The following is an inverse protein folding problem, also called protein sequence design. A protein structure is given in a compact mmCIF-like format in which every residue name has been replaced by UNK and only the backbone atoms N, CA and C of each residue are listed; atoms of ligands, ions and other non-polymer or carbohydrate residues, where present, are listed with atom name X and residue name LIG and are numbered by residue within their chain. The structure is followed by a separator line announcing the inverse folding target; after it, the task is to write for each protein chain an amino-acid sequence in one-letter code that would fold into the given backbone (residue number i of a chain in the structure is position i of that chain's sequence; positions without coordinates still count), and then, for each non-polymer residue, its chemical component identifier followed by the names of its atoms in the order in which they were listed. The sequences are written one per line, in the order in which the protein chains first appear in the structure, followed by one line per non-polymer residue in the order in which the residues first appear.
data_IF_759835124997
#
_entry.id   IF_759835124997
#
_cell.length_a   1.000
_cell.length_b   1.000
_cell.length_c   1.000
_cell.angle_alpha   90.00
_cell.angle_beta   90.00
_cell.angle_gamma   90.00
#
_symmetry.space_group_name_H-M   'P 1'
#
loop_
_entity.id
_entity.type
_entity.pdbx_description
1 polymer ?
#
# COMPACT_ATOMS: atom_id res chain seq x y z
N UNK A 1 6.90 29.90 -7.68
CA UNK A 1 7.89 29.44 -7.44
C UNK A 1 7.55 28.48 -6.40
N UNK A 2 7.08 27.03 -6.67
CA UNK A 2 6.51 26.40 -5.61
C UNK A 2 7.63 26.04 -4.58
N UNK A 3 7.01 26.30 -3.26
CA UNK A 3 8.02 25.73 -1.83
C UNK A 3 8.95 24.74 -2.38
N UNK A 4 10.28 24.48 -2.20
CA UNK A 4 11.07 23.36 -2.29
C UNK A 4 10.40 22.01 -1.32
N UNK A 5 9.30 22.19 -0.81
CA UNK A 5 9.07 21.11 -0.12
C UNK A 5 7.49 20.30 -0.36
N UNK A 6 7.35 21.36 -1.72
CA UNK A 6 5.51 20.87 -2.12
C UNK A 6 5.60 19.56 -2.97
N UNK A 7 4.54 19.46 -2.75
CA UNK A 7 4.21 17.59 -3.83
C UNK A 7 3.60 18.19 -5.18
N UNK A 8 4.11 17.53 -6.24
CA UNK A 8 3.95 18.13 -7.59
C UNK A 8 2.99 16.96 -7.80
N UNK A 9 1.50 17.05 -7.91
CA UNK A 9 0.78 15.48 -8.16
C UNK A 9 0.98 15.79 -10.22
N UNK A 10 1.60 15.26 -10.57
CA UNK A 10 1.91 15.29 -12.34
C UNK A 10 0.63 14.38 -12.82
N UNK A 11 0.05 14.38 -13.77
CA UNK A 11 -0.24 13.33 -14.64
C UNK A 11 -0.14 13.42 -15.90
N UNK A 12 0.64 11.89 -15.66
CA UNK A 12 1.39 11.60 -17.59
C UNK A 12 0.44 10.59 -18.01
N UNK A 13 0.71 11.35 -19.38
CA UNK A 13 -0.48 10.66 -20.55
C UNK A 13 0.61 9.67 -21.34
N UNK A 14 0.09 8.30 -20.46
CA UNK A 14 1.16 7.24 -21.11
C UNK A 14 0.52 6.47 -22.18
N UNK A 15 -0.86 6.84 -23.11
CA UNK A 15 -1.30 6.40 -24.20
C UNK A 15 -2.42 5.95 -23.95
N UNK A 16 -2.43 4.63 -22.82
CA UNK A 16 -3.29 4.22 -22.99
C UNK A 16 -4.01 4.48 -21.09
N UNK A 17 -3.17 4.93 -20.31
CA UNK A 17 -3.49 5.06 -18.88
C UNK A 17 -3.24 6.13 -18.78
N UNK A 18 -4.19 7.29 -17.77
CA UNK A 18 -3.68 8.20 -17.12
C UNK A 18 -2.82 7.53 -15.67
N UNK A 19 -1.68 8.57 -15.93
CA UNK A 19 -0.51 8.01 -14.83
C UNK A 19 -0.66 9.16 -13.65
N UNK A 20 -0.87 9.13 -12.78
CA UNK A 20 -0.93 10.22 -11.44
C UNK A 20 0.88 9.37 -10.64
N UNK A 21 1.89 10.62 -11.54
CA UNK A 21 2.40 10.78 -10.60
C UNK A 21 3.20 11.78 -9.92
N UNK A 22 3.66 10.95 -8.77
CA UNK A 22 4.45 12.17 -7.32
C UNK A 22 5.51 12.92 -7.84
N UNK A 23 5.74 14.11 -8.49
CA UNK A 23 6.75 14.32 -7.93
C UNK A 23 7.35 15.37 -6.97
N UNK A 24 8.35 14.72 -6.16
CA UNK A 24 8.54 15.83 -5.28
C UNK A 24 9.33 16.81 -5.30
N UNK A 25 9.16 17.80 -5.15
CA UNK A 25 9.94 19.25 -5.47
C UNK A 25 11.38 18.87 -3.97
N UNK A 26 12.64 18.50 -4.53
CA UNK A 26 13.44 18.54 -3.54
C UNK A 26 14.01 17.36 -3.11
N UNK A 27 15.17 17.13 -2.33
CA UNK A 27 15.83 15.84 -2.36
C UNK A 27 15.31 15.68 -0.58
N UNK A 28 14.63 14.94 0.10
CA UNK A 28 14.58 14.16 1.37
C UNK A 28 13.17 14.48 1.48
N UNK A 29 12.57 13.20 0.73
CA UNK A 29 11.17 12.85 0.99
C UNK A 29 11.05 11.24 1.54
N UNK A 30 11.75 11.26 2.40
CA UNK A 30 11.00 10.02 3.30
C UNK A 30 9.40 9.23 3.47
N UNK A 31 9.41 9.07 2.25
CA UNK A 31 7.86 8.49 1.81
C UNK A 31 8.16 7.28 2.30
N UNK A 32 7.17 6.20 3.02
CA UNK A 32 6.85 5.02 2.71
C UNK A 32 5.66 4.88 1.84
N UNK A 33 5.64 4.30 1.17
CA UNK A 33 4.42 4.26 -0.19
C UNK A 33 3.95 2.85 0.01
N UNK A 34 2.85 2.84 0.44
CA UNK A 34 2.07 1.19 0.57
C UNK A 34 1.09 1.72 -0.31
N UNK A 35 0.53 0.04 -0.87
CA UNK A 35 -0.99 0.42 -1.69
C UNK A 35 -0.92 -0.81 -2.25
N UNK A 36 -2.61 -1.13 -3.00
CA UNK A 36 -3.19 -2.11 -3.24
C UNK A 36 -2.77 -1.68 -5.17
N UNK A 37 -3.36 -2.42 -6.20
CA UNK A 37 -3.36 -2.41 -7.15
C UNK A 37 -4.07 -0.96 -7.73
N UNK A 38 -5.02 -0.48 -6.90
CA UNK A 38 -5.85 1.05 -6.39
C UNK A 38 -5.22 1.66 -5.97
N UNK A 39 -5.26 1.58 -4.74
CA UNK A 39 -4.87 2.20 -3.79
C UNK A 39 -3.18 2.63 -3.57
N UNK A 40 -2.77 4.04 -3.16
CA UNK A 40 -1.46 4.45 -2.91
C UNK A 40 -1.79 5.69 -2.12
N UNK A 41 -0.82 4.82 -0.48
CA UNK A 41 -0.87 6.13 0.59
C UNK A 41 0.38 6.10 0.98
N UNK A 42 0.33 7.67 1.31
CA UNK A 42 1.89 8.28 1.59
C UNK A 42 1.90 8.84 2.81
N UNK A 43 2.54 9.00 3.89
CA UNK A 43 2.79 9.66 4.95
C UNK A 43 3.70 10.47 5.26
N UNK A 44 3.46 11.81 5.65
CA UNK A 44 4.02 13.02 5.98
C UNK A 44 4.19 13.33 7.73
N UNK A 45 5.24 13.69 8.04
CA UNK A 45 5.69 14.28 9.23
C UNK A 45 5.55 15.99 9.52
N UNK A 46 4.37 16.19 8.85
CA UNK A 46 3.67 17.23 8.94
C UNK A 46 2.23 17.56 8.58
N UNK A 47 1.48 18.85 9.30
CA UNK A 47 -0.04 19.03 9.05
C UNK A 47 -0.23 19.39 7.73
N UNK A 48 -1.45 18.97 7.32
CA UNK A 48 -2.14 19.34 6.20
C UNK A 48 -2.34 21.05 5.18
N UNK A 49 -1.15 21.24 4.41
CA UNK A 49 -1.15 22.61 3.68
C UNK A 49 -2.37 23.14 4.03
N UNK A 50 -2.52 24.50 3.90
CA UNK A 50 -3.83 25.32 4.10
C UNK A 50 -4.01 25.67 2.52
N UNK A 51 -3.53 25.65 1.76
CA UNK A 51 -3.27 26.04 0.13
C UNK A 51 -3.24 24.23 -0.74
N UNK A 52 -3.77 23.66 -0.41
CA UNK A 52 -3.82 21.97 -0.76
C UNK A 52 -5.43 22.65 -1.99
N UNK A 53 -4.73 22.47 -3.38
CA UNK A 53 -5.80 23.27 -4.60
C UNK A 53 -5.59 22.19 -5.86
N UNK A 54 -6.49 21.62 -5.97
CA UNK A 54 -6.07 21.09 -7.33
C UNK A 54 -6.09 22.47 -8.64
N UNK A 55 -4.76 22.23 -8.88
CA UNK A 55 -4.60 23.26 -10.20
C UNK A 55 -5.18 21.81 -11.50
N UNK A 56 -5.48 21.39 -11.29
CA UNK A 56 -5.42 20.47 -13.17
C UNK A 56 -6.81 19.33 -12.75
N UNK A 57 -7.37 19.35 -13.38
CA UNK A 57 -7.76 17.83 -14.35
C UNK A 57 -9.38 18.03 -14.05
N UNK A 58 -9.94 17.65 -15.11
CA UNK A 58 -11.71 16.95 -15.00
C UNK A 58 -11.68 16.08 -14.54
N UNK A 59 -10.72 14.70 -14.31
CA UNK A 59 -10.91 13.24 -14.74
C UNK A 59 -10.82 13.17 -12.91
N UNK A 60 -10.31 13.85 -12.03
CA UNK A 60 -9.72 13.80 -10.25
C UNK A 60 -10.88 14.21 -9.73
N UNK A 61 -11.21 13.78 -8.32
CA UNK A 61 -11.18 14.94 -7.66
C UNK A 61 -10.30 14.59 -6.31
N UNK A 62 -10.20 15.93 -5.88
CA UNK A 62 -9.37 16.04 -4.28
C UNK A 62 -10.46 16.28 -3.43
N UNK A 63 -10.54 15.34 -2.47
CA UNK A 63 -10.80 15.74 -1.06
C UNK A 63 -9.91 15.92 -0.30
N UNK A 64 -10.01 16.69 0.98
CA UNK A 64 -9.12 17.50 2.00
C UNK A 64 -9.93 17.12 3.20
N UNK A 65 -9.27 16.22 3.91
CA UNK A 65 -9.82 15.92 5.60
C UNK A 65 -8.79 17.03 6.29
N UNK A 66 -9.32 16.57 8.08
CA UNK A 66 -8.06 17.31 8.62
C UNK A 66 -6.50 16.78 8.62
N UNK A 67 -6.34 15.67 8.21
CA UNK A 67 -5.22 14.90 8.40
C UNK A 67 -4.77 13.93 7.42
N UNK A 68 -4.83 14.24 6.16
CA UNK A 68 -5.28 13.43 5.04
C UNK A 68 -5.80 14.51 3.61
N UNK A 69 -5.27 13.73 2.66
CA UNK A 69 -5.96 14.61 0.85
C UNK A 69 -5.77 13.04 0.32
N UNK A 70 -6.74 13.31 -0.19
CA UNK A 70 -7.45 12.06 -1.27
C UNK A 70 -7.49 12.29 -2.66
N UNK A 71 -6.53 11.81 -3.70
CA UNK A 71 -6.67 11.98 -4.78
C UNK A 71 -7.88 11.02 -5.92
N UNK A 72 -8.64 10.98 -6.26
CA UNK A 72 -9.45 10.16 -6.79
C UNK A 72 -9.60 9.94 -8.06
N UNK A 73 -9.47 9.03 -8.99
CA UNK A 73 -9.91 9.12 -9.86
C UNK A 73 -10.96 7.84 -10.19
N UNK A 74 -11.77 7.55 -10.69
CA UNK A 74 -12.75 6.13 -10.27
C UNK A 74 -12.09 5.37 -9.18
N UNK A 75 -12.05 4.30 -9.84
CA UNK A 75 -11.63 3.36 -8.62
C UNK A 75 -10.04 3.63 -8.38
N UNK A 76 -9.15 4.44 -8.71
CA UNK A 76 -7.77 4.87 -8.25
C UNK A 76 -8.03 6.04 -7.71
N UNK A 77 -7.08 5.60 -6.22
CA UNK A 77 -6.92 6.81 -5.00
C UNK A 77 -5.28 6.71 -4.59
N UNK A 78 -5.03 7.81 -4.04
CA UNK A 78 -3.96 8.15 -4.05
C UNK A 78 -3.92 9.02 -2.44
N UNK A 79 -3.83 8.11 -1.00
CA UNK A 79 -3.94 9.34 -0.04
C UNK A 79 -2.68 9.95 0.75
N UNK A 80 -2.22 11.16 0.68
CA UNK A 80 -1.31 11.64 1.81
C UNK A 80 -2.01 11.56 2.74
N UNK A 81 -1.86 10.67 3.67
CA UNK A 81 -1.86 10.91 5.17
C UNK A 81 -0.56 12.40 6.08
N UNK A 82 -1.26 12.93 6.81
CA UNK A 82 -0.24 13.93 7.33
C UNK A 82 -0.31 13.91 9.12
N UNK A 83 0.63 13.44 9.54
CA UNK A 83 0.87 12.89 11.01
C UNK A 83 2.19 13.15 11.55
N UNK A 84 2.03 13.29 12.42
CA UNK A 84 3.73 13.75 13.16
C UNK A 84 3.85 12.58 14.13
N UNK A 85 3.13 11.40 14.04
CA UNK A 85 3.27 10.02 14.74
C UNK A 85 3.21 9.28 12.92
N UNK A 86 4.34 9.22 12.38
CA UNK A 86 4.17 8.33 11.04
C UNK A 86 3.99 6.68 11.75
N UNK A 87 5.14 6.37 12.37
CA UNK A 87 4.43 4.87 13.19
C UNK A 87 3.00 4.55 13.42
N UNK A 88 2.54 5.30 13.61
CA UNK A 88 0.90 4.89 14.11
C UNK A 88 0.34 4.87 13.14
N UNK A 89 0.19 5.49 12.12
CA UNK A 89 0.04 5.83 10.73
C UNK A 89 0.09 4.42 9.90
N UNK A 90 1.29 4.21 9.91
CA UNK A 90 1.89 2.95 9.22
C UNK A 90 1.63 1.86 9.39
N UNK A 91 1.28 1.70 11.01
CA UNK A 91 1.28 0.51 11.59
C UNK A 91 -0.70 0.27 11.08
N UNK A 92 -1.47 1.41 11.33
CA UNK A 92 -2.63 1.49 11.11
C UNK A 92 -3.19 0.78 9.54
N UNK A 93 -2.39 1.65 8.39
CA UNK A 93 -2.19 0.93 7.39
C UNK A 93 -2.21 -0.53 7.14
N UNK A 94 -1.21 -1.06 7.39
CA UNK A 94 -0.22 -2.03 7.74
C UNK A 94 -1.64 -2.92 8.28
N UNK A 95 -2.12 -2.95 9.04
CA UNK A 95 -3.12 -3.89 9.69
C UNK A 95 -4.37 -3.45 8.60
N UNK A 96 -4.59 -2.36 8.07
CA UNK A 96 -5.82 -2.22 7.10
C UNK A 96 -5.50 -2.99 5.74
N UNK A 97 -4.25 -2.86 5.01
CA UNK A 97 -4.06 -3.89 4.22
C UNK A 97 -3.60 -5.44 4.50
N UNK A 98 -3.51 -5.85 5.65
CA UNK A 98 -3.20 -6.78 6.32
C UNK A 98 -5.02 -7.76 6.23
N UNK A 99 -5.86 -7.13 6.78
CA UNK A 99 -7.22 -7.47 6.95
C UNK A 99 -8.00 -7.32 5.27
N UNK A 100 -7.52 -6.34 4.29
CA UNK A 100 -8.21 -6.34 3.13
C UNK A 100 -7.54 -7.93 2.13
N UNK A 101 -6.08 -7.73 2.12
CA UNK A 101 -5.58 -8.74 1.44
C UNK A 101 -5.31 -9.91 1.95
N UNK A 102 -5.58 -10.43 3.59
CA UNK A 102 -4.84 -11.58 4.32
C UNK A 102 -5.81 -12.93 3.30
N UNK A 103 -6.75 -13.02 3.44
CA UNK A 103 -7.53 -14.06 2.60
C UNK A 103 -7.09 -14.16 1.01
N UNK A 104 -6.75 -13.43 0.66
CA UNK A 104 -6.25 -13.85 -1.11
C UNK A 104 -4.84 -14.24 -0.86
N UNK A 105 -4.14 -13.40 0.01
CA UNK A 105 -2.69 -14.06 0.41
C UNK A 105 -2.78 -15.82 1.18
N UNK A 106 -3.66 -16.14 1.76
CA UNK A 106 -3.27 -17.36 2.66
C UNK A 106 -4.19 -18.27 1.23
N UNK A 107 -4.97 -17.55 0.24
CA UNK A 107 -5.18 -18.44 -0.68
C UNK A 107 -4.60 -18.87 -1.83
N UNK A 108 -3.52 -18.00 -2.15
CA UNK A 108 -2.38 -17.88 -3.14
C UNK A 108 -1.54 -18.71 -2.75
N UNK A 109 -1.17 -18.93 -1.20
CA UNK A 109 -0.52 -19.78 -0.53
C UNK A 109 -0.76 -21.11 -0.57
N UNK A 110 -2.19 -21.06 -0.15
CA UNK A 110 -3.07 -22.77 -0.60
C UNK A 110 -2.58 -23.68 -1.92
N UNK A 111 -2.92 -22.55 -2.64
CA UNK A 111 -2.58 -22.89 -4.14
C UNK A 111 -1.36 -23.12 -4.40
N UNK A 112 -0.46 -22.78 -4.13
CA UNK A 112 1.04 -23.05 -4.34
C UNK A 112 1.13 -24.41 -3.99
N UNK A 113 0.84 -24.44 -2.45
CA UNK A 113 1.00 -26.06 -1.73
C UNK A 113 0.32 -27.14 -2.60
N UNK A 114 -0.54 -26.89 -3.15
CA UNK A 114 -1.30 -27.49 -4.07
C UNK A 114 -0.47 -28.05 -5.46
N UNK A 115 -0.19 -26.80 -5.57
CA UNK A 115 0.87 -27.33 -6.65
C UNK A 115 2.78 -27.47 -6.65
N UNK A 116 2.69 -27.37 -5.30
CA UNK A 116 4.14 -27.19 -5.04
C UNK A 116 5.12 -26.84 -5.13
N UNK A 117 4.32 -25.54 -5.43
CA UNK A 117 5.32 -24.55 -5.67
C UNK A 117 5.52 -23.49 -4.50
N UNK A 118 4.94 -23.68 -3.78
CA UNK A 118 4.97 -23.13 -1.80
C UNK A 118 6.48 -23.29 -1.82
N UNK A 119 6.91 -21.66 -1.45
CA UNK A 119 8.11 -21.54 -1.23
C UNK A 119 8.74 -21.02 0.41
N UNK A 120 7.55 -21.50 1.03
CA UNK A 120 7.58 -20.89 3.00
C UNK A 120 7.79 -23.03 3.10
N UNK A 121 9.03 -23.02 4.16
CA UNK A 121 9.36 -24.17 5.02
C UNK A 121 8.16 -24.82 5.29
N UNK A 122 7.11 -25.02 5.34
CA UNK A 122 5.77 -25.63 5.89
C UNK A 122 5.83 -27.17 6.43
N UNK A 123 6.06 -27.39 7.31
CA UNK A 123 6.18 -28.75 7.99
C UNK A 123 4.72 -29.54 7.52
N UNK A 124 4.43 -30.61 6.91
CA UNK A 124 3.57 -31.69 6.59
C UNK A 124 2.38 -31.52 7.33
N UNK A 125 2.40 -31.35 8.59
CA UNK A 125 1.15 -30.82 9.27
C UNK A 125 0.50 -29.44 9.32
N UNK A 126 1.50 -28.49 9.07
CA UNK A 126 0.97 -27.27 8.59
C UNK A 126 0.48 -27.07 7.00
N UNK A 127 0.92 -27.51 5.99
CA UNK A 127 0.76 -27.85 4.69
C UNK A 127 -0.37 -28.31 5.21
N UNK A 128 -1.18 -29.73 5.93
CA UNK A 128 -2.95 -30.13 5.29
C UNK A 128 -3.44 -29.31 6.36
N UNK A 129 -3.03 -28.12 7.69
CA UNK A 129 -4.08 -27.70 7.93
C UNK A 129 -4.55 -26.31 7.12
N UNK A 130 -3.22 -25.90 6.52
CA UNK A 130 -3.43 -24.64 5.62
C UNK A 130 -4.46 -25.25 4.13
N UNK A 131 -4.47 -26.59 3.86
CA UNK A 131 -5.44 -27.03 2.74
C UNK A 131 -7.02 -27.17 3.23
N UNK A 132 -6.74 -27.86 4.58
CA UNK A 132 -8.41 -28.29 5.26
C UNK A 132 -8.97 -26.61 5.84
N UNK A 133 -8.12 -25.98 6.53
CA UNK A 133 -8.45 -24.88 6.87
C UNK A 133 -8.66 -23.36 6.21
N UNK A 134 -7.86 -23.44 5.11
CA UNK A 134 -7.58 -22.26 4.23
C UNK A 134 -6.26 -20.99 5.58
N UNK A 135 -5.97 -21.56 6.57
CA UNK A 135 -4.93 -20.78 7.22
C UNK A 135 -4.31 -22.06 8.13
N UNK A 136 -3.18 -21.52 8.17
CA UNK A 136 -1.80 -22.25 9.78
C UNK A 136 -2.22 -21.38 10.72
N UNK A 137 -2.53 -21.89 12.30
CA UNK A 137 -2.83 -21.33 13.41
C UNK A 137 -1.21 -20.85 13.94
N UNK A 138 -1.31 -19.98 14.51
CA UNK A 138 0.19 -18.93 15.16
C UNK A 138 1.24 -19.06 13.57
N UNK A 139 0.85 -18.48 12.71
CA UNK A 139 1.30 -17.67 11.66
C UNK A 139 0.47 -16.46 11.25
N UNK A 140 0.86 -15.19 11.61
CA UNK A 140 0.17 -14.13 10.86
C UNK A 140 1.60 -13.77 9.31
N UNK A 141 0.73 -12.92 8.30
CA UNK A 141 0.90 -12.48 7.78
C UNK A 141 2.13 -10.98 7.70
N UNK A 142 3.12 -10.45 7.10
CA UNK A 142 3.91 -9.03 6.92
C UNK A 142 4.52 -8.84 5.56
N UNK A 143 4.02 -7.91 5.61
CA UNK A 143 4.48 -7.67 4.16
C UNK A 143 5.77 -6.71 4.36
N UNK A 144 6.55 -7.53 2.94
CA UNK A 144 8.26 -7.04 3.15
C UNK A 144 8.35 -5.84 2.74
N UNK A 145 8.91 -5.33 3.92
CA UNK A 145 9.31 -3.71 3.57
C UNK A 145 10.47 -3.51 2.86
N UNK A 146 11.22 -4.11 2.32
CA UNK A 146 12.28 -4.29 1.22
C UNK A 146 11.78 -4.62 0.11
N UNK A 147 10.86 -5.10 -0.02
CA UNK A 147 10.18 -4.89 -1.78
C UNK A 147 9.90 -3.64 -1.80
N UNK A 148 10.73 -3.20 -3.03
CA UNK A 148 10.62 -1.97 -3.52
C UNK A 148 9.57 -2.14 -4.70
N UNK A 149 8.45 -3.22 -4.66
CA UNK A 149 7.43 -3.40 -5.10
C UNK A 149 6.20 -1.99 -5.29
N UNK A 150 6.53 -1.82 -6.53
CA UNK A 150 5.77 -0.60 -6.76
C UNK A 150 4.08 -0.84 -6.71
N UNK A 151 3.65 -2.41 -6.78
CA UNK A 151 2.20 -2.57 -6.82
C UNK A 151 1.92 -3.52 -5.87
N UNK A 152 0.62 -4.21 -5.07
CA UNK A 152 0.46 -5.09 -3.96
C UNK A 152 0.39 -6.27 -5.05
N UNK A 153 1.62 -7.06 -4.63
CA UNK A 153 0.60 -8.65 -5.29
C UNK A 153 0.90 -9.59 -3.85
N UNK A 154 0.36 -10.50 -3.99
CA UNK A 154 0.86 -11.72 -3.32
C UNK A 154 1.92 -12.20 -3.03
N UNK A 155 2.97 -11.85 -3.42
CA UNK A 155 4.31 -12.00 -3.47
C UNK A 155 5.03 -11.12 -2.73
N UNK A 156 4.54 -9.87 -2.37
CA UNK A 156 5.19 -9.16 -0.98
C UNK A 156 4.74 -9.14 0.81
N UNK A 157 3.84 -10.43 0.50
CA UNK A 157 3.58 -10.81 2.03
C UNK A 157 4.46 -12.18 1.91
N UNK A 158 4.70 -12.25 3.24
CA UNK A 158 5.18 -13.21 3.83
C UNK A 158 4.88 -13.78 5.09
N UNK A 159 4.83 -14.88 5.31
CA UNK A 159 4.14 -15.96 6.40
C UNK A 159 5.23 -15.54 7.56
N UNK A 160 5.01 -15.31 8.82
CA UNK A 160 5.60 -15.43 10.05
C UNK A 160 4.77 -16.01 11.32
N UNK A 161 5.22 -16.47 11.84
CA UNK A 161 5.21 -17.54 12.75
C UNK A 161 5.47 -16.58 14.37
N UNK A 162 4.17 -16.35 15.06
CA UNK A 162 3.82 -15.44 16.02
C UNK A 162 5.00 -16.19 17.38
N UNK A 163 5.75 -16.01 17.54
CA UNK A 163 6.65 -16.24 18.73
C UNK A 163 6.10 -16.27 20.10
#
# INVERSE_FOLDING_TARGET
MYPLDDVTFAVEDAGFHELLVLAPNGNKTGWRAFGTSWERHFVRPDAVPQSLTSASLPHFTLVVSRDSAELRNGKTKIFVHFASDVETVNKALMEDFRRKEGSVVWRAERRRIERGESRQPWTEREKRELLSKGAVAGYTIEMDELSRARFSSVHIWRFVKNT
#
